data_IF_608495076080
#
_entry.id   IF_608495076080
#
_cell.length_a   1.000
_cell.length_b   1.000
_cell.length_c   1.000
_cell.angle_alpha   90.00
_cell.angle_beta   90.00
_cell.angle_gamma   90.00
#
_symmetry.space_group_name_H-M   'P 1'
#
loop_
_entity.id
_entity.type
_entity.pdbx_description
1 polymer ?
#
# COMPACT_ATOMS: atom_id res chain seq x y z
N UNK A 1 33.69 42.58 -52.62
CA UNK A 1 32.66 42.97 -51.57
C UNK A 1 31.90 42.20 -50.83
N UNK A 2 32.21 41.45 -49.81
CA UNK A 2 31.69 40.60 -48.90
C UNK A 2 30.47 40.90 -48.07
N UNK A 3 29.44 40.60 -48.68
CA UNK A 3 28.16 40.99 -47.83
C UNK A 3 28.28 39.98 -46.69
N UNK A 4 28.88 40.22 -45.44
CA UNK A 4 28.90 39.46 -44.33
C UNK A 4 27.31 38.98 -43.94
N UNK A 5 27.85 37.61 -44.06
CA UNK A 5 26.97 36.23 -43.48
C UNK A 5 26.86 36.37 -41.82
N UNK A 6 26.11 37.32 -41.08
CA UNK A 6 25.73 36.78 -39.59
C UNK A 6 24.29 36.87 -39.85
N UNK A 7 23.66 35.93 -39.81
CA UNK A 7 22.65 34.95 -39.51
C UNK A 7 22.65 34.41 -38.11
N UNK A 8 22.94 35.30 -37.09
CA UNK A 8 23.18 34.68 -35.39
C UNK A 8 21.75 33.87 -35.42
N UNK A 9 21.95 32.72 -35.15
CA UNK A 9 20.74 31.59 -35.38
C UNK A 9 20.11 32.06 -33.93
N UNK A 10 18.98 32.66 -33.87
CA UNK A 10 18.41 33.48 -32.44
C UNK A 10 18.22 32.29 -31.62
N UNK A 11 18.85 31.28 -31.01
CA UNK A 11 18.62 29.89 -30.05
C UNK A 11 17.59 30.61 -28.99
N UNK A 12 16.23 30.30 -28.94
CA UNK A 12 15.50 30.87 -27.72
C UNK A 12 16.24 29.82 -26.73
N UNK A 13 16.34 30.80 -25.39
CA UNK A 13 16.77 30.50 -24.89
C UNK A 13 15.89 29.03 -23.94
N UNK A 14 16.64 28.13 -23.70
CA UNK A 14 16.40 26.81 -22.89
C UNK A 14 15.50 27.18 -21.74
N UNK A 15 14.52 26.76 -21.44
CA UNK A 15 13.39 26.37 -20.45
C UNK A 15 14.54 26.58 -18.89
N UNK A 16 14.38 26.87 -17.84
CA UNK A 16 14.79 26.51 -16.99
C UNK A 16 16.55 26.91 -17.00
N UNK A 17 16.93 27.55 -17.79
CA UNK A 17 18.31 28.53 -17.77
C UNK A 17 18.55 29.11 -17.16
N UNK A 18 17.64 30.35 -16.37
CA UNK A 18 17.72 31.42 -15.53
C UNK A 18 16.33 31.86 -14.98
N UNK A 19 16.12 33.06 -14.44
CA UNK A 19 14.84 33.59 -14.11
C UNK A 19 14.13 34.11 -14.72
N UNK A 20 14.12 34.39 -16.12
CA UNK A 20 13.57 34.92 -17.15
C UNK A 20 13.15 33.87 -18.09
N UNK A 21 13.83 32.72 -18.03
CA UNK A 21 13.02 31.60 -18.55
C UNK A 21 13.53 30.39 -17.64
N UNK A 22 12.06 29.96 -16.36
CA UNK A 22 12.07 29.39 -15.45
C UNK A 22 11.88 28.39 -16.09
N UNK A 23 11.69 26.76 -14.71
CA UNK A 23 11.33 25.98 -15.34
C UNK A 23 9.83 25.79 -14.51
N UNK A 24 9.19 25.82 -14.89
CA UNK A 24 7.32 25.88 -14.43
C UNK A 24 7.12 24.65 -14.42
N UNK A 25 6.68 23.92 -13.37
CA UNK A 25 5.94 22.95 -12.97
C UNK A 25 4.80 23.18 -12.70
N UNK A 26 3.91 22.76 -13.97
CA UNK A 26 1.80 23.08 -13.71
C UNK A 26 1.39 22.09 -12.76
N UNK A 27 1.94 21.22 -12.21
CA UNK A 27 1.20 19.84 -11.99
C UNK A 27 1.95 19.63 -10.63
N UNK A 28 2.77 20.09 -9.75
CA UNK A 28 3.31 20.42 -8.41
C UNK A 28 3.20 21.36 -7.78
N UNK A 29 2.38 21.47 -6.33
CA UNK A 29 2.52 22.20 -5.60
C UNK A 29 3.96 22.69 -5.18
N UNK A 30 3.81 24.10 -4.39
CA UNK A 30 4.88 24.21 -4.02
C UNK A 30 5.12 23.02 -2.44
N UNK A 31 4.56 22.76 -2.16
CA UNK A 31 4.28 22.35 -0.95
C UNK A 31 4.85 20.46 -0.90
N UNK A 32 3.76 20.07 -2.39
CA UNK A 32 4.72 18.55 -2.83
C UNK A 32 6.30 18.94 -3.41
N UNK A 33 6.92 19.94 -4.00
CA UNK A 33 8.31 20.21 -4.32
C UNK A 33 9.11 20.12 -3.29
N UNK A 34 8.41 21.21 -1.75
CA UNK A 34 9.28 21.43 -0.73
C UNK A 34 9.66 19.89 -0.26
N UNK A 35 8.25 19.25 0.13
CA UNK A 35 8.56 17.54 0.45
C UNK A 35 9.16 16.87 -0.24
N UNK A 36 9.46 16.97 -1.50
CA UNK A 36 10.53 16.26 -2.02
C UNK A 36 11.87 16.71 -2.45
N UNK A 37 12.28 18.33 -1.90
CA UNK A 37 13.71 18.50 -2.03
C UNK A 37 13.94 18.20 -0.46
N UNK A 38 13.02 18.05 0.44
CA UNK A 38 13.77 17.46 1.61
C UNK A 38 14.04 16.33 1.53
N UNK A 39 13.19 15.80 1.00
CA UNK A 39 14.09 14.20 1.17
C UNK A 39 14.84 13.94 0.59
N UNK A 40 15.18 14.19 -0.69
CA UNK A 40 15.91 14.51 -1.91
C UNK A 40 17.45 14.48 -1.25
N UNK A 41 17.19 15.91 -0.45
CA UNK A 41 18.83 16.17 0.41
C UNK A 41 19.22 15.25 1.41
N UNK A 42 17.94 14.78 2.11
CA UNK A 42 18.07 13.76 3.56
C UNK A 42 18.71 12.43 2.84
N UNK A 43 18.17 12.13 1.83
CA UNK A 43 18.43 10.78 0.95
C UNK A 43 19.88 10.24 1.41
N UNK A 44 21.16 10.49 1.05
CA UNK A 44 21.96 10.27 1.58
C UNK A 44 22.22 9.78 2.62
N UNK A 45 21.19 9.69 3.74
CA UNK A 45 21.56 9.82 5.22
C UNK A 45 20.48 8.84 5.83
N UNK A 46 19.49 8.83 4.78
CA UNK A 46 18.05 7.48 5.10
C UNK A 46 18.41 6.34 5.47
N UNK A 47 19.43 6.11 3.93
CA UNK A 47 19.45 4.76 3.41
C UNK A 47 20.35 4.06 4.44
N UNK A 48 21.38 4.32 5.32
CA UNK A 48 22.10 3.99 6.10
C UNK A 48 21.89 3.54 7.44
N UNK A 49 20.11 3.93 8.05
CA UNK A 49 20.16 3.96 8.82
C UNK A 49 18.42 3.27 9.60
N UNK A 50 18.04 2.64 8.09
CA UNK A 50 16.51 1.95 8.21
C UNK A 50 16.73 0.86 8.55
N UNK A 51 17.52 0.54 9.23
CA UNK A 51 17.73 -1.38 9.81
C UNK A 51 17.80 -1.09 11.13
N UNK A 52 17.72 -0.04 12.47
CA UNK A 52 17.99 0.11 13.62
C UNK A 52 17.09 0.35 14.67
N UNK A 53 16.03 0.68 14.23
CA UNK A 53 14.85 0.63 15.63
C UNK A 53 13.42 0.58 15.24
N UNK A 54 13.28 -0.51 15.87
CA UNK A 54 11.92 -0.76 15.76
C UNK A 54 11.10 -1.01 17.44
N UNK A 55 11.36 0.26 18.24
CA UNK A 55 10.77 0.41 19.22
C UNK A 55 10.65 1.34 19.93
N UNK A 56 9.86 2.36 20.03
CA UNK A 56 9.00 3.32 20.55
C UNK A 56 7.82 3.57 20.31
N UNK A 57 6.38 3.12 20.48
CA UNK A 57 5.22 2.41 19.96
C UNK A 57 3.95 3.78 19.80
N UNK A 58 3.60 4.65 20.88
CA UNK A 58 2.37 5.27 20.85
C UNK A 58 2.54 6.46 20.37
N UNK A 59 3.45 7.29 21.09
CA UNK A 59 3.98 9.18 20.66
C UNK A 59 4.12 8.74 18.60
N UNK A 60 4.43 7.90 18.42
CA UNK A 60 4.81 7.66 16.79
C UNK A 60 3.76 7.77 15.99
N UNK A 61 2.36 7.90 16.36
CA UNK A 61 1.31 7.21 15.01
C UNK A 61 0.92 8.49 14.67
N UNK A 62 1.09 10.11 15.46
CA UNK A 62 0.59 10.84 14.72
C UNK A 62 1.83 11.23 13.41
N UNK A 63 2.98 10.94 14.16
CA UNK A 63 3.74 11.49 13.15
C UNK A 63 4.38 10.47 11.97
N UNK A 64 3.95 9.35 11.65
CA UNK A 64 3.83 8.40 11.15
C UNK A 64 2.71 8.72 9.76
N UNK A 65 1.39 9.03 10.22
CA UNK A 65 0.65 9.52 9.06
C UNK A 65 1.13 10.51 8.18
N UNK A 66 1.61 11.47 9.10
CA UNK A 66 2.33 12.27 8.21
C UNK A 66 3.12 12.41 7.24
N UNK A 67 3.91 11.24 7.56
CA UNK A 67 5.08 10.76 6.77
C UNK A 67 4.70 10.10 5.77
N UNK A 68 3.43 9.02 6.08
CA UNK A 68 2.67 8.14 4.87
C UNK A 68 2.19 9.29 3.76
N UNK A 69 1.96 10.34 4.33
CA UNK A 69 1.02 11.29 2.87
C UNK A 69 2.61 11.58 2.47
N UNK A 70 3.55 12.51 2.39
CA UNK A 70 4.98 12.73 2.47
C UNK A 70 5.28 11.77 1.39
N UNK A 71 5.78 10.82 1.83
CA UNK A 71 6.19 9.44 1.14
C UNK A 71 5.54 9.25 -0.31
N UNK A 72 3.62 9.27 -0.07
CA UNK A 72 3.05 9.30 -1.44
C UNK A 72 3.21 10.39 -2.04
N UNK A 73 3.99 11.27 -1.85
CA UNK A 73 3.95 12.57 -2.84
C UNK A 73 5.69 12.05 -3.46
N UNK A 74 6.42 11.90 -2.53
CA UNK A 74 7.87 11.89 -2.91
C UNK A 74 7.74 10.65 -3.84
N UNK A 75 7.20 9.63 -3.76
CA UNK A 75 6.52 8.48 -4.72
C UNK A 75 6.02 8.93 -5.75
N UNK A 76 5.45 9.84 -5.75
CA UNK A 76 4.67 10.38 -7.13
C UNK A 76 5.83 11.13 -8.26
N UNK A 77 6.55 12.24 -7.35
CA UNK A 77 7.46 12.68 -8.04
C UNK A 77 8.96 11.99 -8.70
N UNK A 78 9.41 10.92 -7.58
CA UNK A 78 10.16 10.22 -7.89
C UNK A 78 9.78 9.43 -9.38
N UNK A 79 8.58 8.53 -9.23
CA UNK A 79 8.53 8.05 -10.61
C UNK A 79 7.93 8.73 -11.68
N UNK A 80 7.53 10.52 -11.65
CA UNK A 80 7.42 11.06 -12.24
C UNK A 80 8.39 12.07 -13.40
N UNK A 81 9.73 11.80 -12.79
CA UNK A 81 11.07 12.28 -12.63
C UNK A 81 12.07 11.08 -12.94
N UNK A 82 11.63 10.13 -12.77
CA UNK A 82 12.55 8.96 -13.11
C UNK A 82 13.65 8.49 -12.27
N UNK A 83 13.42 8.99 -10.77
CA UNK A 83 14.33 9.14 -9.29
C UNK A 83 14.53 8.03 -9.11
N UNK A 84 15.26 6.87 -9.28
CA UNK A 84 15.19 5.31 -9.08
C UNK A 84 14.96 4.76 -7.63
N UNK A 85 16.21 5.68 -7.08
CA UNK A 85 16.46 5.41 -5.75
C UNK A 85 15.48 6.24 -4.61
N UNK A 86 14.78 6.96 -5.03
CA UNK A 86 13.99 7.74 -4.17
C UNK A 86 12.60 7.03 -4.43
N UNK A 87 12.37 6.61 -5.19
CA UNK A 87 11.18 5.13 -5.67
C UNK A 87 11.14 4.38 -4.96
N UNK A 88 12.17 3.43 -5.20
CA UNK A 88 12.60 2.60 -3.88
C UNK A 88 12.39 2.91 -2.65
N UNK A 89 13.18 3.77 -2.19
CA UNK A 89 12.94 4.21 -0.17
C UNK A 89 11.43 4.21 -0.30
N UNK A 90 10.95 5.36 -1.33
CA UNK A 90 8.87 5.40 -0.67
C UNK A 90 8.33 4.15 -0.82
N UNK A 91 9.05 3.36 -1.86
CA UNK A 91 7.94 1.90 -1.57
C UNK A 91 8.50 1.36 -0.22
N UNK A 92 9.61 1.01 -0.29
CA UNK A 92 10.43 0.08 0.95
C UNK A 92 9.25 0.53 2.52
N UNK A 93 9.28 2.34 2.36
CA UNK A 93 8.71 2.71 3.37
C UNK A 93 7.45 2.70 3.77
N UNK A 94 6.61 3.12 2.29
CA UNK A 94 5.04 2.51 2.54
C UNK A 94 4.72 1.20 2.55
N UNK A 95 5.60 0.43 2.17
CA UNK A 95 5.63 -1.58 2.42
C UNK A 95 4.99 -0.91 4.04
N UNK A 96 5.59 -0.84 5.31
CA UNK A 96 5.63 -1.18 6.16
C UNK A 96 4.38 0.41 6.68
N UNK A 97 4.16 0.79 6.22
CA UNK A 97 3.12 1.82 6.78
C UNK A 97 2.15 1.28 6.92
N UNK A 98 1.42 2.14 7.60
CA UNK A 98 -0.11 1.71 8.18
C UNK A 98 -0.84 2.55 7.19
N UNK A 99 -1.08 2.06 5.54
CA UNK A 99 -2.03 2.72 4.71
C UNK A 99 -3.30 1.57 4.93
N UNK A 100 -4.27 2.55 4.39
CA UNK A 100 -6.20 1.45 4.50
C UNK A 100 -5.79 0.59 3.31
N UNK A 101 -6.20 -0.73 3.52
CA UNK A 101 -6.60 -1.38 2.71
C UNK A 101 -6.71 -0.66 0.86
N UNK A 102 -7.84 -0.34 1.02
CA UNK A 102 -7.60 0.30 -0.34
C UNK A 102 -6.90 1.24 -0.89
N UNK A 103 -6.31 1.94 -0.23
CA UNK A 103 -5.07 3.24 -0.65
C UNK A 103 -3.62 1.88 -0.98
N UNK A 104 -3.52 0.71 -0.41
CA UNK A 104 -2.68 0.27 -0.87
C UNK A 104 -2.68 -0.50 -1.93
N UNK A 105 -3.96 -0.92 -2.35
CA UNK A 105 -4.31 -1.53 -3.72
C UNK A 105 -4.47 -0.54 -4.66
N UNK A 106 -4.94 0.74 -4.09
CA UNK A 106 -4.62 1.72 -5.31
C UNK A 106 -3.30 2.25 -5.29
N UNK A 107 -2.24 2.31 -4.58
CA UNK A 107 -1.05 2.48 -4.90
C UNK A 107 -0.24 1.14 -5.28
N UNK A 108 -0.99 -0.05 -5.85
CA UNK A 108 -0.31 -1.01 -6.12
C UNK A 108 -0.84 -1.26 -7.99
N UNK A 109 -1.79 -0.56 -7.85
CA UNK A 109 -2.02 -0.72 -9.31
C UNK A 109 -1.07 0.69 -10.25
N UNK A 110 -1.57 1.55 -9.04
CA UNK A 110 -0.59 3.09 -9.91
C UNK A 110 0.74 3.32 -10.33
N UNK A 111 1.11 2.14 -9.66
CA UNK A 111 3.02 2.18 -9.31
C UNK A 111 3.26 1.08 -9.67
N UNK A 112 2.45 -0.26 -10.46
CA UNK A 112 2.79 -1.62 -10.32
C UNK A 112 3.59 -2.39 -9.74
N UNK A 113 3.53 -2.22 -8.17
CA UNK A 113 4.55 -2.70 -7.21
C UNK A 113 3.84 -4.19 -7.03
N UNK A 114 4.97 -4.47 -6.70
CA UNK A 114 4.88 -6.36 -6.36
C UNK A 114 3.49 -6.63 -5.78
N UNK A 115 3.08 -7.32 -6.08
CA UNK A 115 1.15 -7.87 -5.56
C UNK A 115 1.37 -9.02 -4.33
N UNK A 116 2.91 -9.42 -3.80
CA UNK A 116 3.44 -10.25 -2.71
C UNK A 116 3.06 -9.50 -1.45
N UNK A 117 3.40 -8.52 -1.18
CA UNK A 117 3.78 -7.50 -0.23
C UNK A 117 2.91 -6.75 0.06
N UNK A 118 2.26 -6.21 -1.53
CA UNK A 118 0.95 -5.10 -1.40
C UNK A 118 -0.84 -5.73 -1.36
N UNK A 119 -0.90 -6.01 -2.72
CA UNK A 119 -2.13 -7.07 -2.74
C UNK A 119 -2.92 -7.83 -1.62
N UNK A 120 -2.09 -9.15 -1.70
CA UNK A 120 -2.14 -10.06 -0.75
C UNK A 120 -2.17 -10.01 0.55
N UNK A 121 -1.54 -8.93 1.63
CA UNK A 121 -1.76 -8.20 2.74
C UNK A 121 -3.54 -7.32 2.90
N UNK A 122 -3.23 -6.60 2.05
CA UNK A 122 -5.16 -5.67 1.40
C UNK A 122 -6.01 -6.62 1.25
N UNK A 123 -6.28 -7.48 0.51
CA UNK A 123 -6.93 -8.41 0.52
C UNK A 123 -7.25 -8.94 2.03
N UNK A 124 -6.40 -9.56 2.57
CA UNK A 124 -6.44 -10.18 3.78
C UNK A 124 -6.87 -9.44 4.61
N UNK A 125 -6.73 -8.30 5.03
CA UNK A 125 -7.16 -7.39 5.69
C UNK A 125 -8.75 -7.21 5.69
N UNK A 126 -8.71 -6.94 4.19
CA UNK A 126 -10.93 -6.67 3.66
C UNK A 126 -11.58 -7.83 3.96
N UNK A 127 -10.78 -9.35 3.86
CA UNK A 127 -11.73 -10.32 3.87
C UNK A 127 -12.13 -10.71 5.21
N UNK A 128 -11.30 -10.58 6.82
CA UNK A 128 -11.07 -10.41 7.66
C UNK A 128 -11.85 -10.03 8.17
N UNK A 129 -12.09 -8.14 7.61
CA UNK A 129 -13.34 -7.57 8.47
C UNK A 129 -14.74 -7.85 8.65
N UNK A 130 -15.36 -7.73 9.65
CA UNK A 130 -16.54 -8.12 9.79
C UNK A 130 -17.50 -6.80 9.02
N UNK A 131 -17.16 -5.92 8.77
CA UNK A 131 -17.93 -4.29 8.19
C UNK A 131 -17.97 -4.92 6.81
N UNK A 132 -19.02 -4.50 6.03
CA UNK A 132 -19.53 -4.62 5.00
C UNK A 132 -18.93 -3.35 4.42
N UNK A 133 -18.29 -3.83 2.58
CA UNK A 133 -17.52 -2.72 1.57
C UNK A 133 -18.58 -1.72 1.77
N UNK A 134 -18.38 -0.63 1.60
CA UNK A 134 -18.69 0.43 1.16
C UNK A 134 -19.09 1.17 0.15
N UNK A 135 -19.61 1.63 -0.84
CA UNK A 135 -19.66 2.12 -1.93
C UNK A 135 -18.70 2.76 -2.59
N UNK A 136 -17.51 3.38 -1.72
CA UNK A 136 -16.98 4.53 -1.62
C UNK A 136 -15.39 3.13 -1.87
N UNK A 137 -15.37 2.23 -1.24
CA UNK A 137 -14.55 1.36 -0.93
C UNK A 137 -14.59 0.23 -1.99
N UNK A 138 -15.17 0.16 -2.67
CA UNK A 138 -15.62 -0.37 -3.81
C UNK A 138 -15.71 0.21 -5.22
N UNK A 139 -15.57 1.58 -5.21
CA UNK A 139 -14.89 2.50 -6.48
C UNK A 139 -13.63 2.67 -6.12
N UNK A 140 -13.07 2.68 -5.37
CA UNK A 140 -11.38 2.94 -4.87
C UNK A 140 -10.63 1.93 -5.63
N UNK A 141 -11.11 0.10 -5.20
CA UNK A 141 -10.58 -0.80 -4.95
C UNK A 141 -10.64 -1.33 -6.65
N UNK A 142 -11.98 -0.94 -7.61
CA UNK A 142 -12.25 -1.26 -8.57
C UNK A 142 -12.83 -2.53 -8.55
N UNK A 143 -13.97 -2.24 -9.68
CA UNK A 143 -15.36 -3.47 -9.71
C UNK A 143 -15.15 -5.01 -9.70
N UNK A 144 -14.41 -5.27 -10.72
CA UNK A 144 -13.45 -6.52 -10.35
C UNK A 144 -13.40 -7.04 -9.75
N UNK A 145 -12.16 -6.60 -8.55
CA UNK A 145 -11.64 -6.86 -7.06
C UNK A 145 -13.03 -6.79 -6.30
N UNK A 146 -13.51 -5.55 -6.25
CA UNK A 146 -14.35 -5.78 -5.47
C UNK A 146 -15.36 -6.80 -5.58
N UNK A 147 -15.73 -7.13 -6.43
CA UNK A 147 -16.30 -8.95 -6.74
C UNK A 147 -15.97 -9.61 -5.97
N UNK A 148 -14.60 -10.14 -6.79
CA UNK A 148 -13.74 -11.20 -6.29
C UNK A 148 -13.22 -11.17 -4.82
N UNK A 149 -13.27 -9.95 -4.43
CA UNK A 149 -13.49 -10.10 -2.35
C UNK A 149 -14.57 -10.35 -1.69
N UNK A 150 -15.73 -9.75 -2.49
CA UNK A 150 -17.25 -10.24 -2.19
C UNK A 150 -17.14 -11.63 -2.10
N UNK A 151 -16.95 -12.48 -3.22
CA UNK A 151 -16.94 -14.28 -3.23
C UNK A 151 -16.15 -14.80 -2.17
N UNK A 152 -14.71 -13.78 -1.80
CA UNK A 152 -13.80 -14.53 -0.58
C UNK A 152 -14.42 -14.48 0.58
N UNK A 153 -15.01 -13.47 0.76
CA UNK A 153 -15.72 -12.96 1.62
C UNK A 153 -16.79 -13.73 2.28
N UNK A 154 -17.68 -13.95 1.37
CA UNK A 154 -18.41 -15.02 1.09
C UNK A 154 -18.14 -16.42 1.78
N UNK A 155 -17.22 -16.84 1.05
CA UNK A 155 -16.82 -18.08 1.40
C UNK A 155 -15.90 -18.09 2.94
N UNK A 156 -15.44 -17.41 3.09
CA UNK A 156 -14.60 -17.45 4.31
C UNK A 156 -15.45 -16.81 5.60
N UNK A 157 -16.48 -16.39 5.16
CA UNK A 157 -18.20 -15.89 6.71
C UNK A 157 -19.34 -17.19 6.90
N UNK A 158 -18.96 -17.92 5.66
CA UNK A 158 -19.74 -19.34 5.69
C UNK A 158 -19.10 -20.05 6.82
N UNK A 159 -19.30 -19.64 7.80
CA UNK A 159 -19.20 -20.93 8.97
C UNK A 159 -21.13 -21.71 8.97
N UNK A 160 -20.84 -22.53 8.97
CA UNK A 160 -22.39 -23.67 8.98
C UNK A 160 -22.79 -23.44 10.07
N UNK A 161 -23.51 -22.57 10.06
CA UNK A 161 -24.67 -22.53 11.38
C UNK A 161 -24.59 -23.77 11.84
N UNK A 162 -24.42 -24.04 13.17
CA UNK A 162 -24.14 -25.57 14.08
C UNK A 162 -25.85 -25.40 13.76
N UNK A 163 -26.70 -26.48 12.51
CA UNK A 163 -28.26 -26.04 13.39
C UNK A 163 -28.11 -26.99 14.40
N UNK A 164 -28.87 -25.80 15.52
CA UNK A 164 -29.23 -25.81 16.89
C UNK A 164 -29.79 -27.23 17.18
N UNK A 165 -29.34 -28.83 16.71
CA UNK A 165 -30.22 -29.30 17.03
C UNK A 165 -30.29 -29.54 18.90
N UNK A 166 -30.97 -28.90 19.33
CA UNK A 166 -31.28 -28.45 20.79
C UNK A 166 -31.82 -30.15 20.89
N UNK A 167 -30.48 -31.35 21.28
CA UNK A 167 -31.07 -32.57 22.28
C UNK A 167 -31.76 -32.30 23.13
N UNK A 168 -33.39 -32.53 23.58
CA UNK A 168 -33.63 -32.07 25.13
C UNK A 168 -33.82 -33.46 25.62
N UNK A 169 -32.00 -32.77 26.66
CA UNK A 169 -31.60 -33.49 27.36
C UNK A 169 -32.02 -32.86 28.91
N UNK A 170 -32.25 -33.71 30.10
CA UNK A 170 -32.70 -34.03 31.37
C UNK A 170 -31.67 -32.66 32.09
N UNK A 171 -32.14 -31.64 33.00
CA UNK A 171 -31.20 -31.38 33.91
C UNK A 171 -30.87 -32.51 34.65
N UNK A 172 -29.16 -32.83 34.38
CA UNK A 172 -28.50 -32.72 35.84
C UNK A 172 -27.07 -33.25 34.90
N UNK A 173 -25.74 -32.31 34.19
CA UNK A 173 -24.26 -32.44 34.90
C UNK A 173 -23.91 -31.28 34.36
N UNK A 174 -23.06 -30.58 35.21
CA UNK A 174 -21.87 -29.49 34.96
C UNK A 174 -21.05 -29.78 34.14
N UNK A 175 -20.64 -29.42 33.37
CA UNK A 175 -19.57 -29.34 32.10
C UNK A 175 -18.19 -29.35 32.81
N UNK A 176 -17.32 -29.63 32.74
CA UNK A 176 -15.55 -29.52 33.45
C UNK A 176 -15.33 -28.73 32.82
N UNK A 177 -14.68 -27.48 33.53
CA UNK A 177 -13.72 -26.51 33.03
C UNK A 177 -12.83 -27.03 32.86
N UNK A 178 -12.19 -26.97 31.01
CA UNK A 178 -10.73 -26.88 30.83
C UNK A 178 -10.70 -26.22 29.23
N UNK A 179 -10.58 -25.72 28.38
CA UNK A 179 -9.86 -25.10 27.43
C UNK A 179 -9.53 -23.84 27.50
N UNK A 180 -7.99 -23.65 28.03
CA UNK A 180 -7.69 -22.35 27.67
C UNK A 180 -6.81 -22.58 26.02
N UNK A 181 -7.76 -21.98 24.76
CA UNK A 181 -6.99 -22.12 23.69
C UNK A 181 -5.47 -21.84 23.66
N UNK A 182 -5.58 -23.17 22.59
CA UNK A 182 -4.04 -23.16 21.46
C UNK A 182 -4.30 -22.16 20.23
N UNK A 183 -4.91 -20.91 20.26
CA UNK A 183 -5.41 -20.36 19.37
C UNK A 183 -4.30 -19.60 18.72
N UNK A 184 -3.42 -20.03 18.46
CA UNK A 184 -1.99 -19.26 17.53
C UNK A 184 -1.44 -20.13 16.81
N UNK A 185 -1.73 -21.65 16.37
CA UNK A 185 -1.39 -22.60 15.48
C UNK A 185 -2.63 -22.15 14.61
N UNK A 186 -3.96 -22.57 14.93
CA UNK A 186 -5.04 -22.37 14.28
C UNK A 186 -5.35 -21.01 13.35
N UNK A 187 -4.96 -20.10 13.84
CA UNK A 187 -4.92 -19.00 13.03
C UNK A 187 -3.47 -18.87 12.34
N UNK A 188 -2.65 -19.29 12.34
CA UNK A 188 -1.64 -19.66 11.23
C UNK A 188 -2.20 -19.82 9.99
N UNK A 189 -2.81 -21.43 10.25
CA UNK A 189 -3.25 -22.21 9.34
C UNK A 189 -4.73 -21.57 8.69
N UNK A 190 -4.79 -21.04 9.15
CA UNK A 190 -6.19 -20.27 8.41
C UNK A 190 -5.96 -19.02 7.54
N UNK A 191 -4.74 -18.54 8.12
CA UNK A 191 -4.24 -17.21 7.20
C UNK A 191 -3.69 -18.06 5.79
N UNK A 192 -2.81 -19.03 6.08
CA UNK A 192 -1.81 -19.39 5.20
C UNK A 192 -3.12 -20.23 4.15
N UNK A 193 -4.20 -20.58 4.24
CA UNK A 193 -5.64 -21.31 3.53
C UNK A 193 -5.76 -20.18 2.47
N UNK A 194 -6.22 -19.05 3.64
CA UNK A 194 -6.73 -17.45 2.90
C UNK A 194 -5.49 -16.87 1.94
N UNK A 195 -4.68 -17.34 2.40
CA UNK A 195 -3.39 -16.52 1.29
C UNK A 195 -3.24 -17.31 -0.34
N UNK A 196 -3.64 -18.34 0.30
CA UNK A 196 -3.30 -19.29 -0.87
C UNK A 196 -4.65 -19.10 -1.74
N UNK A 197 -5.85 -19.02 -1.34
CA UNK A 197 -7.10 -18.66 -2.15
C UNK A 197 -7.23 -17.34 -2.51
N UNK A 198 -6.71 -16.28 -2.08
CA UNK A 198 -6.10 -14.87 -2.56
C UNK A 198 -5.44 -14.70 -4.12
N UNK A 199 -4.76 -15.88 -4.04
CA UNK A 199 -3.85 -15.65 -4.74
C UNK A 199 -4.33 -16.33 -5.85
N UNK A 200 -5.05 -17.47 -5.80
CA UNK A 200 -6.31 -18.20 -6.73
C UNK A 200 -6.74 -17.17 -7.70
N UNK A 201 -7.79 -16.39 -6.44
CA UNK A 201 -8.83 -15.67 -7.28
C UNK A 201 -8.59 -14.48 -8.23
N UNK A 202 -7.00 -14.06 -7.53
CA UNK A 202 -6.43 -12.95 -8.37
C UNK A 202 -5.39 -13.08 -9.21
N UNK A 203 -5.33 -14.80 -9.47
CA UNK A 203 -4.55 -14.94 -10.48
C UNK A 203 -2.73 -14.49 -10.55
N UNK A 204 -2.36 -14.56 -9.05
CA UNK A 204 -0.89 -14.36 -8.45
C UNK A 204 -0.12 -15.41 -8.41
N UNK A 205 0.91 -15.49 -8.48
CA UNK A 205 1.78 -16.55 -8.27
C UNK A 205 1.77 -17.01 -7.27
N UNK A 206 2.50 -18.24 -7.14
CA UNK A 206 2.74 -18.64 -5.51
C UNK A 206 3.90 -18.21 -5.50
N UNK A 207 3.95 -18.03 -4.16
CA UNK A 207 4.68 -17.53 -2.88
C UNK A 207 5.84 -18.09 -3.03
N UNK A 208 7.21 -17.05 -3.09
CA UNK A 208 8.45 -17.11 -3.88
C UNK A 208 8.89 -18.09 -4.85
N UNK A 209 8.31 -17.97 -6.58
CA UNK A 209 8.49 -18.11 -7.44
C UNK A 209 9.56 -16.80 -8.42
N UNK A 210 9.86 -16.23 -7.82
CA UNK A 210 10.73 -14.86 -8.35
C UNK A 210 11.71 -15.17 -7.77
#
# INVERSE_FOLDING_TARGET
MFKSLEQEERIDPLVGSSAQHPLVLDDVTTEEFDIFLTDLNVCPLSISLTEAVESVVDDIMIYRERQCRERVVVLKLADRWSFSLLRQSSVRFLRHADLSPQSRLALCDQYKLEAEDWVVPAIRTLVKRNEDLTLEEAQEIGLERALKLMSLRGEHHVTPKPVQVTPSYPLFASPPSLARSSNSSANLSQDVVLDKRIREVFGLPPKGSY
#
